data_IF_033726424218
#
_entry.id   IF_033726424218
#
_cell.length_a   1.000
_cell.length_b   1.000
_cell.length_c   1.000
_cell.angle_alpha   90.00
_cell.angle_beta   90.00
_cell.angle_gamma   90.00
#
_symmetry.space_group_name_H-M   'P 1'
#
loop_
_entity.id
_entity.type
_entity.pdbx_description
1 polymer ?
#
# COMPACT_ATOMS: atom_id res chain seq x y z
N UNK A 1 -4.65 15.18 -23.78
CA UNK A 1 -4.64 15.37 -22.74
C UNK A 1 -5.35 14.34 -21.74
N UNK A 2 -4.81 14.32 -20.55
CA UNK A 2 -5.56 12.77 -19.89
C UNK A 2 -6.94 13.67 -19.41
N UNK A 3 -8.10 13.68 -19.06
CA UNK A 3 -8.85 13.85 -18.56
C UNK A 3 -9.71 13.11 -17.43
N UNK A 4 -9.03 13.08 -16.18
CA UNK A 4 -9.41 12.93 -14.68
C UNK A 4 -10.57 13.43 -14.04
N UNK A 5 -11.96 12.47 -14.10
CA UNK A 5 -12.81 13.17 -13.03
C UNK A 5 -12.76 13.13 -11.41
N UNK A 6 -12.18 14.27 -11.00
CA UNK A 6 -12.44 13.40 -9.27
C UNK A 6 -13.46 13.87 -8.74
N UNK A 7 -12.98 12.53 -8.08
CA UNK A 7 -14.43 11.93 -6.95
C UNK A 7 -14.09 12.09 -5.73
N UNK A 8 -15.41 12.37 -5.30
CA UNK A 8 -15.36 12.88 -3.45
C UNK A 8 -14.85 11.80 -2.97
N UNK A 9 -14.63 12.03 -1.78
CA UNK A 9 -13.65 11.13 -0.60
C UNK A 9 -12.31 10.59 -1.20
N UNK A 10 -12.10 10.63 -2.37
CA UNK A 10 -10.88 9.89 -3.15
C UNK A 10 -9.30 10.41 -2.25
N UNK A 11 -8.62 9.31 -2.20
CA UNK A 11 -7.39 9.68 -1.70
C UNK A 11 -6.44 10.27 -2.50
N UNK A 12 -5.96 11.34 -2.01
CA UNK A 12 -5.05 11.59 -2.27
C UNK A 12 -3.50 12.35 -1.24
N UNK A 13 -2.43 12.53 -2.12
CA UNK A 13 -1.64 12.57 -1.15
C UNK A 13 -0.43 13.73 -1.80
N UNK A 14 -0.17 14.43 -0.91
CA UNK A 14 0.74 15.79 -1.15
C UNK A 14 2.22 15.24 -0.88
N UNK A 15 3.41 15.31 -1.93
CA UNK A 15 4.52 15.39 -1.87
C UNK A 15 5.16 16.43 -1.54
N UNK A 16 5.76 16.52 -0.09
CA UNK A 16 6.74 17.92 -0.17
C UNK A 16 8.19 17.08 0.67
N UNK A 17 9.37 17.54 -0.04
CA UNK A 17 10.53 17.42 1.01
C UNK A 17 10.55 15.63 0.73
N UNK A 18 10.21 14.80 -0.12
CA UNK A 18 10.03 13.51 -0.25
C UNK A 18 8.80 12.87 0.54
N UNK A 19 8.53 13.63 1.69
CA UNK A 19 7.24 13.16 2.80
C UNK A 19 5.85 13.16 1.79
N UNK A 20 4.70 12.11 2.27
CA UNK A 20 4.15 12.08 1.55
C UNK A 20 3.10 12.08 3.14
N UNK A 21 2.21 13.60 2.44
CA UNK A 21 0.83 13.84 3.26
C UNK A 21 -0.63 13.30 2.88
N UNK A 22 -0.96 13.04 3.48
CA UNK A 22 -2.67 12.58 3.20
C UNK A 22 -3.59 13.22 3.16
N UNK A 23 -4.76 13.26 2.16
CA UNK A 23 -5.64 13.94 2.05
C UNK A 23 -6.60 13.15 1.29
N UNK A 24 -7.70 13.75 1.30
CA UNK A 24 -8.94 13.10 0.43
C UNK A 24 -9.69 14.84 -0.51
N UNK A 25 -10.82 14.21 -1.24
CA UNK A 25 -11.08 14.97 -2.09
C UNK A 25 -12.43 15.21 -1.61
N UNK A 26 -12.43 16.95 -1.20
CA UNK A 26 -13.69 17.34 -0.17
C UNK A 26 -14.83 17.84 -1.24
N UNK A 27 -14.52 18.35 -2.17
CA UNK A 27 -15.85 19.24 -3.61
C UNK A 27 -14.79 19.38 -4.76
N UNK A 28 -15.79 19.41 -5.63
CA UNK A 28 -15.08 19.45 -7.04
C UNK A 28 -15.75 20.75 -7.87
N UNK A 29 -15.71 21.69 -8.16
CA UNK A 29 -16.19 22.65 -8.99
C UNK A 29 -15.33 23.03 -9.98
N UNK A 30 -15.93 23.78 -11.05
CA UNK A 30 -15.69 24.06 -12.27
C UNK A 30 -14.04 24.58 -12.72
N UNK A 31 -13.93 25.26 -11.16
CA UNK A 31 -12.80 25.96 -10.85
C UNK A 31 -11.54 25.78 -9.95
N UNK A 32 -11.98 25.01 -9.27
CA UNK A 32 -10.95 24.07 -8.11
C UNK A 32 -11.35 22.68 -7.47
N UNK A 33 -10.28 22.22 -6.78
CA UNK A 33 -10.72 20.97 -6.11
C UNK A 33 -10.11 21.48 -4.78
N UNK A 34 -11.27 21.23 -4.20
CA UNK A 34 -11.10 21.21 -2.65
C UNK A 34 -10.88 19.74 -1.82
N UNK A 35 -9.74 19.97 -1.13
CA UNK A 35 -8.88 19.10 -0.17
C UNK A 35 -9.17 18.76 1.36
N UNK A 36 -8.98 17.66 2.00
CA UNK A 36 -8.82 18.17 3.47
C UNK A 36 -7.83 18.11 4.06
N UNK A 37 -7.27 19.07 4.66
CA UNK A 37 -5.88 19.87 4.88
C UNK A 37 -5.16 18.23 5.30
N UNK A 38 -3.60 18.31 4.43
CA UNK A 38 -2.87 17.61 4.23
C UNK A 38 -2.40 17.09 5.85
N UNK A 39 -1.85 15.51 5.94
CA UNK A 39 -1.32 15.11 7.22
C UNK A 39 -0.61 13.77 7.18
N UNK A 40 0.27 13.91 8.15
CA UNK A 40 1.23 12.65 8.21
C UNK A 40 1.49 12.51 9.68
N UNK A 41 1.23 11.20 9.82
CA UNK A 41 1.39 10.92 11.35
C UNK A 41 0.90 12.02 12.63
N UNK A 42 0.12 12.58 12.26
CA UNK A 42 -1.05 13.42 13.21
C UNK A 42 -0.27 15.30 12.81
N UNK A 43 0.73 15.08 12.10
CA UNK A 43 1.36 16.62 11.51
C UNK A 43 0.55 17.14 10.24
N UNK A 44 0.24 18.83 10.77
CA UNK A 44 -0.55 18.88 9.25
C UNK A 44 0.49 19.69 8.75
N UNK A 45 0.28 20.04 7.32
CA UNK A 45 1.31 20.33 6.49
C UNK A 45 0.76 21.40 6.48
N UNK A 46 1.66 22.40 6.72
CA UNK A 46 1.69 24.17 6.49
C UNK A 46 1.87 24.50 5.46
N UNK A 47 0.56 25.20 4.56
CA UNK A 47 0.37 25.11 3.02
C UNK A 47 0.30 26.67 3.15
N UNK A 48 0.59 27.72 2.25
CA UNK A 48 0.00 28.89 1.89
C UNK A 48 -0.28 28.93 0.58
N UNK A 49 -1.37 29.60 0.47
CA UNK A 49 -1.70 30.58 -0.41
C UNK A 49 -0.42 30.59 -2.06
N UNK A 50 -0.91 30.39 -3.03
CA UNK A 50 0.26 30.61 -4.11
C UNK A 50 1.28 29.09 -3.62
N UNK A 51 1.40 28.78 -3.07
CA UNK A 51 2.57 27.25 -2.89
C UNK A 51 1.87 26.34 -3.89
N UNK A 52 3.19 26.13 -5.23
CA UNK A 52 3.02 25.24 -5.51
C UNK A 52 2.90 23.73 -5.14
N UNK A 53 2.32 22.43 -5.61
CA UNK A 53 2.61 21.42 -4.42
C UNK A 53 2.38 19.94 -5.43
N UNK A 54 3.35 19.26 -5.43
CA UNK A 54 3.38 18.05 -6.50
C UNK A 54 1.81 17.15 -5.74
N UNK A 55 0.85 16.75 -6.22
CA UNK A 55 -0.01 15.85 -6.19
C UNK A 55 -0.33 14.54 -6.45
N UNK A 56 -0.58 13.07 -5.54
CA UNK A 56 -0.71 12.15 -6.25
C UNK A 56 -2.55 12.08 -5.97
N UNK A 57 -3.01 11.03 -7.02
CA UNK A 57 -4.39 11.48 -7.02
C UNK A 57 -4.82 10.20 -7.05
N UNK A 58 -6.34 9.01 -6.27
CA UNK A 58 -5.93 7.45 -6.25
C UNK A 58 -7.19 7.61 -6.92
N UNK A 59 -7.65 6.91 -7.77
CA UNK A 59 -9.07 6.46 -8.50
C UNK A 59 -8.68 4.74 -9.16
N UNK A 60 -9.41 4.11 -7.91
CA UNK A 60 -9.34 2.57 -8.06
C UNK A 60 -7.46 2.14 -8.30
N UNK A 61 -7.96 1.39 -9.89
CA UNK A 61 -6.67 1.21 -10.55
C UNK A 61 -5.63 2.12 -10.77
N UNK A 62 -6.26 3.38 -11.21
CA UNK A 62 -5.58 3.80 -11.73
C UNK A 62 -4.94 5.22 -10.58
N UNK A 63 -3.84 6.02 -11.26
CA UNK A 63 -2.44 6.39 -10.24
C UNK A 63 -2.64 7.93 -10.98
N UNK A 64 -2.62 9.04 -10.56
CA UNK A 64 -2.68 10.21 -11.39
C UNK A 64 -1.56 11.50 -10.46
N UNK A 65 -0.16 11.78 -11.76
CA UNK A 65 0.38 13.11 -10.86
C UNK A 65 0.33 13.90 -11.52
N UNK A 66 0.26 15.14 -10.65
CA UNK A 66 0.35 16.72 -11.22
C UNK A 66 0.78 17.22 -10.37
N UNK A 67 1.05 18.66 -10.74
CA UNK A 67 1.23 19.81 -10.14
C UNK A 67 0.28 20.75 -10.10
N UNK A 68 -0.36 21.56 -8.69
CA UNK A 68 -1.39 22.18 -8.56
C UNK A 68 -0.54 23.76 -7.34
N UNK A 69 -1.41 24.70 -7.61
CA UNK A 69 -1.08 25.69 -6.83
C UNK A 69 -2.26 25.64 -5.68
N UNK A 70 -2.35 26.57 -4.48
CA UNK A 70 -2.95 26.44 -3.65
C UNK A 70 -3.71 28.15 -3.74
N UNK A 71 -4.95 27.90 -4.00
CA UNK A 71 -5.59 29.32 -4.60
C UNK A 71 -6.11 29.56 -3.08
N UNK A 72 -6.53 29.43 -2.16
CA UNK A 72 -7.46 29.60 -1.26
C UNK A 72 -7.19 28.68 -0.25
N UNK A 73 -7.91 29.16 1.04
CA UNK A 73 -8.66 28.41 1.86
C UNK A 73 -10.18 28.63 2.45
N UNK A 74 -10.84 27.47 2.81
CA UNK A 74 -12.52 28.02 2.98
C UNK A 74 -12.70 26.94 4.49
N UNK A 75 -13.74 27.29 5.21
CA UNK A 75 -14.18 26.92 6.25
C UNK A 75 -15.61 26.57 5.79
N UNK A 76 -15.85 25.27 6.32
CA UNK A 76 -17.15 24.97 6.28
C UNK A 76 -17.54 24.00 7.86
N UNK A 77 -17.98 22.87 7.89
CA UNK A 77 -17.33 21.78 9.18
C UNK A 77 -15.63 21.59 9.33
N UNK A 78 -15.19 21.72 8.39
CA UNK A 78 -13.76 21.41 8.62
C UNK A 78 -13.28 22.37 7.91
N UNK A 79 -11.96 22.57 8.53
CA UNK A 79 -11.10 23.44 7.26
C UNK A 79 -10.61 22.91 6.19
N UNK A 80 -10.80 23.72 4.88
CA UNK A 80 -10.37 22.68 3.46
C UNK A 80 -9.26 23.71 2.78
N UNK A 81 -8.41 22.92 1.91
CA UNK A 81 -7.67 23.70 1.14
C UNK A 81 -8.47 23.86 -0.62
N UNK A 82 -8.17 24.95 -1.17
CA UNK A 82 -8.82 25.03 -2.51
C UNK A 82 -7.38 25.04 -3.20
N UNK A 83 -7.81 24.00 -4.19
CA UNK A 83 -6.19 23.60 -5.14
C UNK A 83 -6.74 23.91 -6.63
N UNK A 84 -6.18 24.91 -7.66
CA UNK A 84 -6.50 25.45 -8.77
C UNK A 84 -6.55 24.00 -9.73
N UNK A 85 -7.27 23.74 -10.78
CA UNK A 85 -7.74 22.88 -11.89
C UNK A 85 -6.15 22.65 -12.20
N UNK A 86 -5.72 21.32 -12.53
CA UNK A 86 -4.25 21.02 -12.81
C UNK A 86 -4.36 21.11 -14.58
N UNK A 87 -3.64 21.85 -15.08
CA UNK A 87 -3.31 21.56 -16.31
C UNK A 87 -2.96 20.98 -17.10
N UNK A 88 -1.84 19.84 -16.47
CA UNK A 88 -1.30 18.57 -17.11
C UNK A 88 -1.65 17.69 -16.09
N UNK A 89 -2.11 16.42 -15.88
CA UNK A 89 -1.79 15.20 -15.97
C UNK A 89 -1.17 14.20 -16.06
N UNK A 90 -0.43 13.45 -14.99
CA UNK A 90 -0.30 12.03 -15.52
C UNK A 90 -0.39 11.13 -15.08
N UNK A 91 -0.69 9.93 -15.78
CA UNK A 91 -0.95 8.13 -15.51
C UNK A 91 0.65 7.84 -15.11
N UNK A 92 0.74 7.57 -13.98
CA UNK A 92 1.72 6.47 -13.30
C UNK A 92 1.03 5.79 -12.77
N UNK A 93 2.41 4.47 -12.76
CA UNK A 93 2.33 3.34 -12.55
C UNK A 93 3.64 3.03 -11.40
N UNK A 94 3.23 3.37 -9.87
CA UNK A 94 4.61 2.83 -8.86
C UNK A 94 4.24 1.48 -8.77
N UNK A 95 3.87 0.33 -9.04
CA UNK A 95 3.42 -0.90 -8.58
C UNK A 95 4.47 -1.56 -9.31
N UNK A 96 5.65 -2.18 -9.48
CA UNK A 96 6.51 -3.06 -9.73
C UNK A 96 6.05 -4.48 -10.27
N UNK A 97 5.02 -5.01 -9.63
CA UNK A 97 4.28 -6.36 -9.75
C UNK A 97 2.72 -6.12 -9.51
N UNK A 98 2.46 -6.90 -9.91
CA UNK A 98 0.87 -7.13 -9.95
C UNK A 98 0.45 -7.64 -8.60
N UNK A 99 -0.91 -7.45 -7.80
CA UNK A 99 -0.78 -7.84 -6.60
C UNK A 99 -2.15 -8.50 -6.86
N UNK A 100 -2.50 -9.39 -6.62
CA UNK A 100 -3.68 -10.64 -6.00
C UNK A 100 -4.25 -10.82 -5.08
N UNK A 101 -5.41 -10.25 -4.71
CA UNK A 101 -6.15 -10.41 -3.53
C UNK A 101 -6.63 -11.89 -3.43
N UNK A 102 -6.47 -12.92 -2.26
CA UNK A 102 -6.14 -13.78 -2.15
C UNK A 102 -6.76 -14.23 -0.51
N UNK A 103 -7.13 -15.53 -0.31
CA UNK A 103 -7.13 -16.10 1.18
C UNK A 103 -7.14 -17.51 1.23
N UNK A 104 -5.29 -17.28 1.69
CA UNK A 104 -4.59 -18.94 1.36
C UNK A 104 -3.64 -19.01 3.07
N UNK A 105 -3.82 -20.21 3.78
CA UNK A 105 -3.48 -20.23 4.97
C UNK A 105 -2.02 -20.42 4.61
N UNK A 106 -1.13 -20.26 5.81
CA UNK A 106 0.16 -20.04 5.64
C UNK A 106 0.37 -19.98 7.54
N UNK A 107 1.85 -20.34 7.47
CA UNK A 107 2.67 -20.07 8.93
C UNK A 107 3.85 -19.36 8.85
N UNK A 108 3.99 -18.23 9.50
CA UNK A 108 4.89 -17.52 9.81
C UNK A 108 5.37 -17.86 11.30
N UNK A 109 7.14 -16.71 11.48
CA UNK A 109 7.51 -17.21 12.73
C UNK A 109 8.35 -15.34 12.06
N UNK A 110 7.84 -14.64 13.60
CA UNK A 110 8.83 -13.27 13.65
C UNK A 110 9.88 -12.92 13.91
N UNK A 111 10.47 -12.64 13.58
CA UNK A 111 12.41 -12.55 13.82
C UNK A 111 12.87 -11.13 14.33
N UNK A 112 11.88 -10.52 14.16
CA UNK A 112 11.97 -8.98 15.15
C UNK A 112 12.52 -8.63 14.08
N UNK A 113 13.34 -7.49 14.50
CA UNK A 113 14.56 -7.05 13.77
C UNK A 113 15.90 -7.48 13.04
N UNK A 114 15.66 -9.07 13.63
CA UNK A 114 16.62 -9.75 13.15
C UNK A 114 16.63 -10.14 11.66
N UNK A 115 17.47 -9.47 10.70
CA UNK A 115 17.69 -9.97 9.41
C UNK A 115 18.33 -11.16 8.96
N UNK A 116 18.83 -11.71 9.71
CA UNK A 116 19.42 -13.05 9.41
C UNK A 116 18.86 -14.09 9.87
N UNK A 117 18.24 -14.73 9.34
CA UNK A 117 17.18 -16.18 9.40
C UNK A 117 17.44 -16.83 9.18
N UNK A 118 18.04 -17.79 9.81
CA UNK A 118 19.13 -19.44 9.49
C UNK A 118 17.75 -20.09 9.07
N UNK A 119 17.53 -20.41 8.06
CA UNK A 119 16.53 -21.51 7.74
C UNK A 119 16.64 -22.47 8.30
N UNK A 120 17.84 -23.61 8.34
CA UNK A 120 18.08 -25.05 8.59
C UNK A 120 18.17 -25.51 10.22
N UNK A 121 17.82 -24.17 11.07
CA UNK A 121 17.87 -24.83 12.44
C UNK A 121 16.45 -24.00 13.00
N UNK A 122 15.14 -23.85 12.25
CA UNK A 122 14.25 -23.28 12.59
C UNK A 122 13.08 -24.60 13.29
N UNK A 123 12.76 -24.55 14.60
CA UNK A 123 11.76 -25.58 15.05
C UNK A 123 10.28 -25.07 15.06
N UNK A 124 9.84 -26.21 14.19
CA UNK A 124 8.49 -26.20 13.35
C UNK A 124 7.78 -25.77 14.89
N UNK A 125 7.68 -26.03 16.10
CA UNK A 125 6.63 -25.44 16.58
C UNK A 125 6.74 -24.26 16.68
N UNK A 126 7.90 -23.43 16.57
CA UNK A 126 7.50 -22.06 16.84
C UNK A 126 6.72 -21.07 15.73
N UNK A 127 6.10 -22.13 14.61
CA UNK A 127 5.26 -21.27 13.89
C UNK A 127 3.89 -21.24 13.78
N UNK A 128 4.01 -19.79 14.25
CA UNK A 128 2.38 -19.55 14.15
C UNK A 128 1.53 -19.79 12.62
N UNK A 129 -0.04 -19.93 13.18
CA UNK A 129 -0.85 -19.52 11.75
C UNK A 129 -1.18 -18.39 11.25
N UNK A 130 -1.38 -18.03 9.88
CA UNK A 130 -1.74 -17.04 9.35
C UNK A 130 -2.49 -17.13 8.39
N UNK A 131 -2.64 -16.00 7.42
CA UNK A 131 -3.76 -16.18 6.44
C UNK A 131 -2.66 -14.93 5.57
N UNK A 132 -2.43 -15.49 4.24
CA UNK A 132 -1.99 -14.36 2.96
C UNK A 132 -3.28 -13.63 2.24
N UNK A 133 -3.44 -12.56 2.82
CA UNK A 133 -4.83 -11.92 1.88
C UNK A 133 -4.60 -11.04 0.63
N UNK A 134 -3.52 -11.09 0.24
CA UNK A 134 -2.55 -10.28 -0.89
C UNK A 134 -1.44 -10.55 -1.19
N UNK A 135 -1.03 -10.97 -2.33
CA UNK A 135 0.29 -11.42 -3.05
C UNK A 135 0.60 -10.53 -3.96
N UNK A 136 2.20 -10.30 -4.55
CA UNK A 136 2.69 -10.20 -5.66
C UNK A 136 4.23 -10.84 -5.62
N UNK A 137 4.51 -10.03 -6.85
CA UNK A 137 6.09 -10.54 -6.97
C UNK A 137 7.25 -10.03 -5.98
N UNK A 138 6.80 -8.99 -5.23
CA UNK A 138 7.94 -8.14 -4.73
C UNK A 138 6.99 -8.26 -2.80
N UNK A 139 5.98 -8.40 -2.65
CA UNK A 139 6.10 -8.65 -1.00
C UNK A 139 4.25 -9.41 -1.06
N UNK A 140 3.87 -9.89 0.24
CA UNK A 140 2.29 -9.73 0.51
C UNK A 140 1.41 -8.94 1.66
N UNK A 141 0.29 -9.13 1.87
CA UNK A 141 -0.19 -8.83 3.24
C UNK A 141 -0.58 -10.54 4.06
N UNK A 142 -0.27 -9.99 5.10
CA UNK A 142 -0.38 -11.35 5.96
C UNK A 142 -1.02 -11.20 7.47
N UNK A 143 -1.86 -11.66 8.06
CA UNK A 143 -3.00 -10.92 9.20
C UNK A 143 -2.63 -12.18 10.23
N UNK A 144 -1.60 -11.70 11.20
CA UNK A 144 -0.95 -12.00 12.25
C UNK A 144 -1.79 -11.79 13.09
N UNK A 145 -1.56 -12.91 14.71
CA UNK A 145 -1.91 -12.58 15.73
C UNK A 145 -1.34 -11.93 16.95
N UNK A 146 -0.20 -11.89 16.73
CA UNK A 146 0.77 -11.52 17.54
C UNK A 146 1.04 -9.54 17.28
N UNK A 147 1.29 -9.04 18.36
CA UNK A 147 2.00 -7.48 17.83
C UNK A 147 3.28 -7.34 17.15
N UNK A 148 3.67 -6.92 16.04
CA UNK A 148 4.71 -6.87 14.77
C UNK A 148 5.09 -5.56 15.16
N UNK A 149 6.12 -5.20 14.74
CA UNK A 149 6.84 -3.69 14.71
C UNK A 149 7.13 -3.47 13.02
N UNK A 150 6.99 -1.99 12.55
CA UNK A 150 7.87 -1.45 11.41
C UNK A 150 9.71 -2.12 10.93
N UNK A 151 9.89 -2.58 10.59
CA UNK A 151 10.73 -3.02 9.97
C UNK A 151 11.14 -4.29 11.18
N UNK A 152 10.20 -5.31 10.97
CA UNK A 152 10.35 -6.05 11.99
C UNK A 152 10.42 -7.39 10.50
N UNK A 153 11.49 -8.99 10.65
CA UNK A 153 11.33 -9.35 9.87
C UNK A 153 10.37 -11.17 10.03
N UNK A 154 9.68 -11.34 9.07
CA UNK A 154 8.26 -12.09 9.12
C UNK A 154 8.95 -13.23 8.28
N UNK A 155 9.67 -14.56 8.38
CA UNK A 155 9.34 -15.44 7.52
C UNK A 155 8.39 -16.76 7.42
N UNK A 156 7.25 -16.42 6.49
CA UNK A 156 6.19 -16.92 6.44
C UNK A 156 6.42 -17.74 5.03
N UNK A 157 6.06 -19.27 5.43
CA UNK A 157 5.69 -20.35 4.83
C UNK A 157 4.25 -20.51 4.11
N UNK A 158 4.70 -20.91 2.89
CA UNK A 158 3.50 -20.58 1.96
C UNK A 158 3.69 -22.08 1.25
N UNK A 159 2.50 -22.52 0.79
CA UNK A 159 2.17 -23.56 0.29
C UNK A 159 1.96 -22.85 -1.25
N UNK A 160 2.78 -23.62 -1.91
CA UNK A 160 2.37 -22.95 -3.43
C UNK A 160 2.69 -24.45 -5.00
N UNK A 161 1.23 -24.28 -5.13
CA UNK A 161 1.62 -25.53 -6.07
C UNK A 161 1.82 -26.87 -5.46
N UNK A 162 1.43 -27.15 -3.99
CA UNK A 162 1.74 -28.13 -3.23
C UNK A 162 3.59 -28.36 -3.03
N UNK A 163 4.13 -27.21 -3.15
CA UNK A 163 5.46 -26.84 -2.94
C UNK A 163 5.74 -26.38 -2.07
N UNK A 164 6.25 -26.29 -0.62
CA UNK A 164 6.46 -25.34 0.39
C UNK A 164 7.61 -24.14 0.10
N UNK A 165 7.60 -23.14 -0.04
CA UNK A 165 8.28 -22.30 0.03
C UNK A 165 8.07 -20.92 1.44
N UNK A 166 9.80 -20.75 1.76
CA UNK A 166 9.67 -19.91 3.06
C UNK A 166 10.67 -18.83 2.34
N UNK A 167 9.50 -17.42 2.61
CA UNK A 167 9.93 -16.39 2.43
C UNK A 167 9.76 -15.11 3.21
N UNK A 168 11.25 -14.98 3.21
CA UNK A 168 11.60 -13.57 3.98
C UNK A 168 11.16 -12.40 3.89
N UNK A 169 9.88 -11.49 4.77
CA UNK A 169 9.36 -10.35 4.87
C UNK A 169 9.50 -9.25 5.55
N UNK A 170 9.90 -8.25 4.76
CA UNK A 170 10.00 -7.15 5.53
C UNK A 170 8.81 -5.95 5.87
N UNK A 171 8.40 -5.59 7.51
CA UNK A 171 7.37 -5.29 7.59
C UNK A 171 7.80 -4.10 7.10
N UNK A 172 6.58 -3.15 6.20
CA UNK A 172 6.19 -1.85 5.75
C UNK A 172 5.13 -1.36 6.44
N UNK A 173 3.81 -1.55 6.58
CA UNK A 173 2.73 -0.97 6.84
C UNK A 173 2.39 -2.32 7.84
N UNK A 174 1.39 -1.79 8.71
CA UNK A 174 0.86 -2.28 9.93
C UNK A 174 -0.37 -1.53 10.07
N UNK A 175 -1.80 -2.52 9.77
CA UNK A 175 -2.80 -2.19 10.10
C UNK A 175 -3.61 -2.42 11.45
N UNK A 176 -3.37 -1.98 12.20
CA UNK A 176 -4.77 -3.00 13.49
C UNK A 176 -6.02 -3.00 12.96
N UNK A 177 -6.94 -5.03 13.37
CA UNK A 177 -7.95 -5.35 12.98
C UNK A 177 -8.60 -4.79 14.16
N UNK A 178 -10.15 -4.73 13.96
CA UNK A 178 -11.16 -4.95 15.01
C UNK A 178 -10.91 -5.78 16.30
N UNK A 179 -11.33 -6.79 15.30
CA UNK A 179 -10.64 -8.26 15.62
C UNK A 179 -9.69 -8.49 16.73
N UNK A 180 -8.60 -7.84 17.04
CA UNK A 180 -7.28 -7.62 17.95
C UNK A 180 -6.73 -8.01 16.75
N UNK A 181 -6.74 -8.44 15.84
CA UNK A 181 -5.22 -8.87 15.00
C UNK A 181 -4.74 -7.87 13.83
N UNK A 182 -3.92 -8.07 13.85
CA UNK A 182 -2.96 -7.25 12.36
C UNK A 182 -2.77 -7.94 11.02
N UNK A 183 -2.91 -6.70 10.28
CA UNK A 183 -2.62 -6.49 8.71
C UNK A 183 -1.17 -6.40 8.30
N UNK A 184 -0.20 -7.15 8.13
CA UNK A 184 1.00 -6.23 7.85
C UNK A 184 1.33 -6.93 6.43
N UNK A 185 1.39 -5.43 5.98
CA UNK A 185 2.18 -5.59 4.55
C UNK A 185 3.80 -5.99 4.50
N UNK A 186 4.12 -6.53 3.88
CA UNK A 186 5.66 -7.24 3.76
C UNK A 186 6.32 -6.61 2.82
N UNK A 187 7.39 -6.43 2.50
CA UNK A 187 8.30 -6.47 1.39
C UNK A 187 9.52 -7.76 1.14
N UNK A 188 9.49 -8.22 0.56
CA UNK A 188 10.03 -9.19 0.46
C UNK A 188 11.72 -9.44 0.15
N UNK A 189 12.57 -9.77 1.37
CA UNK A 189 13.91 -9.49 1.36
C UNK A 189 14.69 -10.82 0.61
N UNK A 190 15.98 -10.20 0.05
CA UNK A 190 16.59 -11.38 -0.16
C UNK A 190 15.94 -12.77 -0.89
N UNK A 191 14.92 -12.15 -2.23
CA UNK A 191 14.11 -13.68 -2.72
C UNK A 191 14.30 -13.94 -3.70
N UNK A 192 15.40 -15.16 -3.83
CA UNK A 192 15.84 -15.54 -4.81
C UNK A 192 15.03 -15.74 -6.42
N UNK A 193 15.49 -15.65 -7.60
CA UNK A 193 15.14 -15.18 -9.01
C UNK A 193 14.26 -16.83 -8.94
N UNK A 194 14.62 -17.79 -8.37
CA UNK A 194 13.87 -19.18 -8.97
C UNK A 194 12.03 -19.56 -8.05
N UNK A 195 12.68 -18.86 -7.01
CA UNK A 195 11.51 -18.56 -6.27
C UNK A 195 10.38 -17.16 -6.56
N UNK A 196 11.23 -16.64 -6.54
CA UNK A 196 10.16 -15.20 -7.37
C UNK A 196 9.52 -15.56 -8.80
N UNK A 197 10.16 -16.41 -9.30
CA UNK A 197 9.50 -16.99 -10.86
C UNK A 197 7.97 -17.63 -10.43
N UNK A 198 8.49 -18.78 -9.41
CA UNK A 198 7.39 -19.46 -9.00
C UNK A 198 6.06 -18.56 -8.43
N UNK A 199 6.45 -17.50 -7.80
CA UNK A 199 5.83 -16.58 -7.25
C UNK A 199 4.66 -15.72 -8.34
N UNK A 200 5.70 -15.82 -9.35
CA UNK A 200 4.79 -15.18 -10.41
C UNK A 200 3.97 -15.84 -11.54
N UNK A 201 4.68 -16.76 -11.29
CA UNK A 201 3.61 -17.79 -12.26
C UNK A 201 2.40 -18.77 -11.63
N UNK A 202 2.36 -18.86 -10.13
CA UNK A 202 1.31 -19.07 -9.46
C UNK A 202 0.33 -17.78 -8.97
N UNK A 203 0.69 -16.40 -9.45
CA UNK A 203 -0.13 -15.06 -9.34
C UNK A 203 -0.87 -15.14 -10.47
N UNK A 204 -0.38 -15.44 -11.65
CA UNK A 204 -1.11 -15.72 -13.10
C UNK A 204 -2.35 -16.92 -13.32
N UNK A 205 -1.66 -17.56 -12.57
CA UNK A 205 -2.81 -18.77 -12.17
C UNK A 205 -3.77 -18.06 -11.73
N UNK A 206 -3.80 -17.73 -10.52
CA UNK A 206 -4.90 -17.10 -9.27
C UNK A 206 -5.72 -15.97 -10.01
N UNK A 207 -4.71 -15.27 -10.90
CA UNK A 207 -5.82 -14.59 -12.07
C UNK A 207 -6.56 -15.11 -12.45
N UNK A 208 -6.03 -15.98 -14.00
CA UNK A 208 -7.23 -16.76 -14.53
C UNK A 208 -8.26 -16.89 -14.03
N UNK A 209 -8.32 -17.86 -12.78
CA UNK A 209 -8.58 -18.74 -12.09
C UNK A 209 -10.25 -17.44 -11.92
N UNK A 210 -9.70 -16.32 -11.08
CA UNK A 210 -10.74 -14.67 -10.30
C UNK A 210 -11.26 -14.88 -11.95
N UNK A 211 -10.86 -14.64 -12.91
CA UNK A 211 -11.27 -14.47 -13.90
C UNK A 211 -12.67 -15.15 -14.89
N UNK A 212 -12.19 -16.83 -14.60
CA UNK A 212 -13.63 -17.42 -14.81
C UNK A 212 -14.04 -18.00 -13.90
N UNK A 213 -14.02 -17.04 -12.71
CA UNK A 213 -15.60 -17.29 -11.93
C UNK A 213 -16.36 -15.72 -12.09
N UNK A 214 -15.87 -15.27 -13.18
CA UNK A 214 -17.01 -13.50 -13.44
C UNK A 214 -17.64 -14.28 -14.89
#
# INVERSE_FOLDING_TARGET
MIKVDFKLNKKLEILVDEKYFNSNVQDVTDDYIAISIPTNAGEYLPLSKGAIIDVIYYEEENIYKFASSIIGRKFENIPILLLAKPVEIKKIQRRKYVRVPLIKAAKYINFKNEPKVNHSTIDNSKYLKTVVVDLSGGGMKVKVSEEVSPNDFLLVSLTVNEEEILIVGKTKRITKEDDGRFICGLSFESLDNATREQLIRYIFQLMRNQMKKI
#
